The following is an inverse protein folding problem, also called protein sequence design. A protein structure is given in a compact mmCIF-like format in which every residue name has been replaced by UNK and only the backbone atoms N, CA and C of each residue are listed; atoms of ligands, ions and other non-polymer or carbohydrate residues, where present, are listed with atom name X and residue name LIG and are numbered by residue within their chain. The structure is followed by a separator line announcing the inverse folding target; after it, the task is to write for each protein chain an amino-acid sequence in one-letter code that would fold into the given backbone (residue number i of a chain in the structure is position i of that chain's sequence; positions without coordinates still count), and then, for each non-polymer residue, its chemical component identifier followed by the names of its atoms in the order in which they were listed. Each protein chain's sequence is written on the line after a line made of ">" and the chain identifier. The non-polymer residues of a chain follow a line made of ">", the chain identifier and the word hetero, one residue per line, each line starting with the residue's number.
data_IF_229440246481
#
_entry.id   IF_229440246481
#
_cell.length_a   1.000
_cell.length_b   1.000
_cell.length_c   1.000
_cell.angle_alpha   90.00
_cell.angle_beta   90.00
_cell.angle_gamma   90.00
#
_symmetry.space_group_name_H-M   'P 1'
#
loop_
_entity.id
_entity.type
_entity.pdbx_description
1 polymer ?
#
# COMPACT_ATOMS: atom_id res chain seq x y z
N UNK A 1 -40.51 29.82 -52.75
CA UNK A 1 -40.68 28.33 -51.56
C UNK A 1 -38.48 27.76 -51.88
N UNK A 2 -37.82 28.11 -50.69
CA UNK A 2 -36.63 27.63 -50.49
C UNK A 2 -37.00 26.49 -49.75
N UNK A 3 -36.02 25.52 -50.05
CA UNK A 3 -35.67 24.35 -48.69
C UNK A 3 -34.71 24.33 -48.02
N UNK A 4 -35.05 24.22 -46.41
CA UNK A 4 -34.49 24.29 -45.39
C UNK A 4 -33.32 23.28 -45.38
N UNK A 5 -32.51 23.39 -45.37
CA UNK A 5 -31.14 22.10 -45.25
C UNK A 5 -30.95 21.79 -44.09
N UNK A 6 -31.43 20.81 -42.91
CA UNK A 6 -31.37 20.02 -41.80
C UNK A 6 -29.80 19.57 -41.41
N UNK A 7 -28.54 20.41 -41.04
CA UNK A 7 -27.17 19.68 -40.86
C UNK A 7 -27.45 18.60 -39.48
N UNK A 8 -27.37 17.30 -39.80
CA UNK A 8 -27.60 16.73 -38.85
C UNK A 8 -26.46 16.54 -38.02
N UNK A 9 -26.04 17.39 -37.04
CA UNK A 9 -24.71 17.26 -35.70
C UNK A 9 -24.29 15.54 -35.53
N UNK A 10 -23.52 15.42 -36.16
CA UNK A 10 -23.21 13.64 -35.34
C UNK A 10 -22.45 13.83 -33.86
N UNK A 11 -22.92 13.67 -32.71
CA UNK A 11 -22.51 13.71 -31.47
C UNK A 11 -21.26 12.41 -31.77
N UNK A 12 -19.86 12.98 -31.91
CA UNK A 12 -19.01 11.85 -32.24
C UNK A 12 -18.96 11.33 -30.25
N UNK A 13 -19.45 9.89 -29.70
CA UNK A 13 -19.31 9.57 -28.68
C UNK A 13 -17.71 9.43 -28.10
N UNK A 14 -16.61 10.13 -27.77
CA UNK A 14 -15.96 9.81 -27.33
C UNK A 14 -15.91 8.19 -26.53
N UNK A 15 -14.86 7.44 -26.94
CA UNK A 15 -14.15 6.37 -26.11
C UNK A 15 -13.86 6.68 -24.73
N UNK A 16 -14.25 5.55 -23.69
CA UNK A 16 -14.49 5.77 -22.48
C UNK A 16 -12.66 6.06 -22.05
N UNK A 17 -12.28 6.88 -21.07
CA UNK A 17 -10.98 6.64 -21.24
C UNK A 17 -10.91 5.45 -20.33
N UNK A 18 -10.07 4.94 -21.19
CA UNK A 18 -9.51 3.33 -20.59
C UNK A 18 -8.81 3.83 -19.01
N UNK A 19 -9.03 3.78 -17.92
CA UNK A 19 -8.46 4.16 -16.68
C UNK A 19 -7.25 3.41 -16.79
N UNK A 20 -6.08 4.44 -16.21
CA UNK A 20 -4.86 3.85 -15.63
C UNK A 20 -5.34 3.36 -14.45
N UNK A 21 -4.43 1.40 -14.62
CA UNK A 21 -5.05 0.71 -13.33
C UNK A 21 -3.30 -0.11 -13.23
N UNK A 22 -3.07 -0.58 -11.90
CA UNK A 22 -2.46 -1.17 -11.64
C UNK A 22 -2.65 -2.69 -12.47
N UNK A 23 -1.68 -3.01 -13.03
CA UNK A 23 -1.60 -3.97 -13.93
C UNK A 23 -0.75 -5.06 -12.91
N UNK A 24 -1.01 -6.43 -12.43
CA UNK A 24 -0.21 -7.17 -11.86
C UNK A 24 0.44 -7.59 -12.84
N UNK A 25 1.98 -8.12 -11.34
CA UNK A 25 3.58 -8.67 -11.38
C UNK A 25 3.12 -9.54 -11.20
N UNK A 26 3.44 -10.81 -12.54
CA UNK A 26 3.56 -12.15 -11.83
C UNK A 26 4.79 -12.37 -12.09
N UNK A 27 4.98 -13.54 -11.07
CA UNK A 27 6.77 -14.62 -10.67
C UNK A 27 6.59 -15.87 -11.50
N UNK A 28 7.66 -16.32 -12.54
CA UNK A 28 7.59 -17.38 -13.18
C UNK A 28 8.28 -18.39 -11.88
N UNK A 29 9.03 -18.01 -11.01
CA UNK A 29 9.76 -18.99 -10.30
C UNK A 29 10.25 -18.15 -8.75
N UNK A 30 10.95 -18.87 -7.98
CA UNK A 30 12.18 -18.37 -6.87
C UNK A 30 12.78 -17.39 -7.36
N UNK A 31 12.66 -16.15 -7.08
CA UNK A 31 13.88 -15.65 -7.39
C UNK A 31 14.03 -14.82 -8.83
N UNK A 32 12.94 -15.30 -9.80
CA UNK A 32 12.97 -14.74 -11.15
C UNK A 32 12.00 -13.22 -10.90
N UNK A 33 12.27 -12.23 -12.09
CA UNK A 33 11.85 -11.10 -11.71
C UNK A 33 10.00 -11.17 -11.65
N UNK A 34 9.77 -10.05 -11.29
CA UNK A 34 7.94 -9.80 -11.68
C UNK A 34 8.05 -9.22 -12.90
N UNK A 35 7.10 -9.66 -13.60
CA UNK A 35 6.58 -9.50 -15.13
C UNK A 35 5.48 -9.33 -15.44
N UNK A 36 4.75 -8.19 -16.09
CA UNK A 36 4.01 -8.40 -16.73
C UNK A 36 3.46 -9.74 -17.54
N UNK A 37 1.91 -9.36 -18.15
CA UNK A 37 1.50 -10.89 -18.30
C UNK A 37 2.00 -10.89 -19.38
N UNK A 38 2.47 -10.00 -20.26
CA UNK A 38 2.56 -9.81 -22.17
C UNK A 38 4.50 -10.05 -21.71
N UNK A 39 5.16 -10.16 -20.40
CA UNK A 39 6.84 -10.08 -20.28
C UNK A 39 7.44 -9.02 -20.31
N UNK A 40 6.73 -8.13 -21.16
CA UNK A 40 7.51 -6.21 -21.81
C UNK A 40 8.24 -5.53 -20.82
N UNK A 41 7.46 -5.67 -19.47
CA UNK A 41 7.91 -4.59 -18.33
C UNK A 41 8.29 -5.91 -17.15
N UNK A 42 9.48 -5.57 -16.72
CA UNK A 42 9.77 -6.58 -15.10
C UNK A 42 10.76 -6.10 -14.29
N UNK A 43 10.40 -5.90 -13.08
CA UNK A 43 10.91 -5.34 -12.01
C UNK A 43 11.27 -6.53 -11.22
N UNK A 44 12.63 -6.43 -10.96
CA UNK A 44 13.61 -7.26 -9.99
C UNK A 44 13.96 -5.95 -8.30
N UNK A 45 14.14 -7.08 -7.31
CA UNK A 45 14.04 -6.23 -6.18
C UNK A 45 14.86 -6.96 -5.34
N UNK A 46 15.96 -6.26 -4.38
CA UNK A 46 16.70 -7.10 -3.14
C UNK A 46 15.97 -6.77 -2.15
N UNK A 47 16.80 -7.12 -1.17
CA UNK A 47 16.22 -6.84 0.72
C UNK A 47 17.21 -6.42 1.05
N UNK A 48 18.28 -5.54 0.35
CA UNK A 48 18.97 -4.43 0.29
C UNK A 48 18.32 -3.69 0.04
N UNK A 49 17.39 -2.99 -0.84
CA UNK A 49 17.15 -2.31 -1.75
C UNK A 49 17.42 -1.97 -3.02
N UNK A 50 18.11 -2.50 -3.50
CA UNK A 50 18.23 -2.63 -4.83
C UNK A 50 17.26 -2.97 -5.84
N UNK A 51 16.75 -1.96 -6.72
CA UNK A 51 15.85 -2.51 -7.83
C UNK A 51 16.36 -2.06 -8.71
N UNK A 52 15.88 -3.22 -10.29
CA UNK A 52 15.67 -2.90 -11.31
C UNK A 52 14.29 -3.02 -12.26
N UNK A 53 14.18 -2.10 -13.26
CA UNK A 53 13.05 -2.06 -14.48
C UNK A 53 13.86 -2.52 -15.17
N UNK A 54 13.25 -3.92 -16.15
CA UNK A 54 13.20 -4.03 -17.23
C UNK A 54 12.32 -3.87 -18.17
N UNK A 55 12.83 -3.59 -19.74
CA UNK A 55 11.85 -3.04 -20.62
C UNK A 55 12.16 -3.87 -22.14
N UNK A 56 10.91 -4.86 -22.75
CA UNK A 56 11.66 -5.54 -23.63
C UNK A 56 13.15 -6.31 -23.37
N UNK A 57 13.11 -6.88 -21.50
CA UNK A 57 14.66 -7.44 -21.94
C UNK A 57 16.19 -6.53 -21.66
N UNK A 58 15.59 -5.32 -21.57
CA UNK A 58 16.79 -4.19 -21.95
C UNK A 58 16.32 -3.51 -20.51
N UNK A 59 17.04 -3.02 -19.64
CA UNK A 59 17.35 -2.28 -18.55
C UNK A 59 17.20 -1.38 -19.34
N UNK A 60 15.75 -0.51 -18.22
CA UNK A 60 15.15 0.66 -18.79
C UNK A 60 15.47 1.58 -17.34
N UNK A 61 15.40 1.00 -16.33
CA UNK A 61 16.20 1.59 -14.61
C UNK A 61 16.75 1.07 -13.91
N UNK A 62 17.21 1.33 -12.79
CA UNK A 62 17.71 0.78 -11.68
C UNK A 62 17.64 1.99 -10.39
N UNK A 63 17.68 1.59 -9.54
CA UNK A 63 17.91 2.43 -7.83
C UNK A 63 18.27 1.48 -6.73
N UNK A 64 19.13 2.33 -6.10
CA UNK A 64 19.31 1.18 -5.16
C UNK A 64 18.72 2.16 -3.90
N UNK A 65 18.64 1.98 -2.65
CA UNK A 65 18.38 2.66 -1.27
C UNK A 65 19.65 3.16 -1.07
N UNK A 66 19.25 4.40 -0.46
CA UNK A 66 20.29 4.85 0.35
C UNK A 66 20.81 4.19 1.43
N UNK A 67 22.04 3.43 2.05
CA UNK A 67 22.43 3.17 3.44
C UNK A 67 21.62 4.10 4.39
N UNK A 68 20.19 3.50 4.70
CA UNK A 68 19.46 3.79 5.99
C UNK A 68 20.20 3.43 6.81
N UNK A 69 19.64 4.08 8.46
CA UNK A 69 20.41 4.16 9.47
C UNK A 69 19.75 2.27 10.28
N UNK A 70 18.90 2.05 9.60
CA UNK A 70 18.18 0.96 9.87
C UNK A 70 18.14 -0.40 9.22
N UNK A 71 17.90 -1.45 10.26
CA UNK A 71 17.02 -2.60 9.35
C UNK A 71 16.13 -3.01 8.53
N UNK A 72 16.12 -1.96 7.55
CA UNK A 72 15.07 -2.03 6.57
C UNK A 72 15.03 -3.39 5.23
N UNK A 73 13.96 -4.09 5.51
CA UNK A 73 14.21 -4.99 4.35
C UNK A 73 13.24 -4.90 3.27
N UNK A 74 13.58 -4.87 1.96
CA UNK A 74 13.18 -4.83 0.48
C UNK A 74 12.56 -5.86 0.03
N UNK A 75 11.59 -5.69 -0.38
CA UNK A 75 10.40 -6.21 -2.10
C UNK A 75 9.92 -5.66 -2.63
N UNK A 76 10.11 -5.79 -3.97
CA UNK A 76 9.47 -5.12 -4.85
C UNK A 76 7.69 -6.11 -4.33
N UNK A 77 6.99 -4.69 -4.96
CA UNK A 77 5.29 -5.39 -4.92
C UNK A 77 4.73 -5.67 -5.89
N UNK A 78 3.59 -6.51 -6.05
CA UNK A 78 2.89 -7.03 -7.67
C UNK A 78 2.34 -6.71 -8.17
N UNK A 79 2.30 -5.57 -8.39
CA UNK A 79 1.66 -4.57 -9.20
C UNK A 79 3.10 -3.34 -9.72
N UNK A 80 2.52 -3.15 -10.68
CA UNK A 80 2.85 -1.71 -11.51
C UNK A 80 1.74 -0.81 -12.09
N UNK A 81 2.17 0.59 -11.86
CA UNK A 81 0.77 1.56 -12.99
C UNK A 81 2.01 2.20 -14.49
N UNK A 82 1.38 2.24 -15.71
CA UNK A 82 1.78 2.79 -16.89
C UNK A 82 1.35 4.17 -16.74
N UNK A 83 2.25 5.00 -16.83
CA UNK A 83 1.91 6.66 -17.81
C UNK A 83 1.04 6.47 -18.74
N UNK A 84 -0.11 7.16 -18.48
CA UNK A 84 -1.17 7.24 -20.10
C UNK A 84 -0.29 8.22 -20.84
N UNK A 85 1.20 9.00 -20.47
CA UNK A 85 1.60 9.99 -21.70
C UNK A 85 3.16 8.67 -22.08
N UNK A 86 3.08 7.33 -21.77
CA UNK A 86 3.71 6.14 -22.17
C UNK A 86 5.35 6.48 -21.75
N UNK A 87 5.70 7.61 -20.68
CA UNK A 87 7.11 7.90 -20.56
C UNK A 87 7.61 7.27 -19.52
N UNK A 88 6.92 6.20 -18.56
CA UNK A 88 7.28 5.96 -17.01
C UNK A 88 6.37 4.81 -16.88
N UNK A 89 6.76 4.34 -15.59
CA UNK A 89 5.35 3.60 -15.05
C UNK A 89 5.77 3.93 -13.51
N UNK A 90 4.98 3.90 -11.98
CA UNK A 90 5.02 3.59 -11.02
C UNK A 90 4.80 2.34 -10.33
N UNK A 91 6.01 1.97 -9.88
CA UNK A 91 6.86 1.03 -9.30
C UNK A 91 6.53 0.60 -7.72
N UNK A 92 5.52 -0.14 -7.44
CA UNK A 92 5.24 -0.66 -6.12
C UNK A 92 7.06 -0.92 -5.11
N UNK A 93 7.57 -1.00 -3.88
CA UNK A 93 8.43 -1.45 -3.05
C UNK A 93 7.91 -1.27 -1.87
N UNK A 94 7.95 -2.75 -1.20
CA UNK A 94 7.42 -3.22 0.19
C UNK A 94 8.66 -2.90 0.53
N UNK A 95 8.63 -1.63 1.76
CA UNK A 95 9.80 -1.58 3.30
C UNK A 95 9.27 -2.12 4.14
N UNK A 96 9.78 -3.43 4.90
CA UNK A 96 9.42 -4.09 5.80
C UNK A 96 10.59 -3.51 7.21
N UNK A 97 9.63 -2.82 8.15
CA UNK A 97 9.94 -2.50 9.76
C UNK A 97 9.45 -3.43 10.20
N UNK A 98 10.43 -4.05 11.30
CA UNK A 98 9.93 -5.08 12.51
C UNK A 98 10.93 -4.71 13.79
N UNK A 99 10.00 -5.14 14.52
CA UNK A 99 10.66 -5.29 16.01
C UNK A 99 10.16 -6.42 16.95
N UNK A 100 10.99 -7.19 17.26
CA UNK A 100 10.58 -8.37 18.38
C UNK A 100 10.34 -7.91 19.99
N UNK A 101 10.16 -8.60 20.80
CA UNK A 101 9.74 -7.58 21.92
C UNK A 101 9.38 -9.80 22.85
N UNK A 102 9.64 -9.08 23.89
CA UNK A 102 9.27 -10.56 25.01
C UNK A 102 7.99 -10.78 24.81
N UNK A 103 7.01 -11.58 24.12
CA UNK A 103 5.83 -12.11 23.83
C UNK A 103 5.49 -11.53 22.79
N UNK A 104 6.00 -11.00 21.88
CA UNK A 104 5.24 -10.54 21.18
C UNK A 104 6.18 -9.76 19.60
N UNK A 105 5.82 -10.17 18.37
CA UNK A 105 6.16 -9.24 17.25
C UNK A 105 5.40 -7.70 16.95
N UNK A 106 6.12 -6.94 16.00
CA UNK A 106 5.53 -6.33 15.31
C UNK A 106 6.29 -6.22 13.73
N UNK A 107 5.26 -6.25 12.88
CA UNK A 107 5.93 -6.43 11.54
C UNK A 107 5.18 -4.62 11.01
N UNK A 108 5.42 -4.03 10.04
CA UNK A 108 4.84 -2.75 9.37
C UNK A 108 5.47 -2.95 7.77
N UNK A 109 4.82 -3.24 6.78
CA UNK A 109 5.26 -3.04 5.40
C UNK A 109 5.03 -1.95 5.27
N UNK A 110 5.49 -0.90 4.56
CA UNK A 110 4.94 0.19 4.12
C UNK A 110 5.02 -0.22 2.10
N UNK A 111 4.16 0.59 1.42
CA UNK A 111 4.37 0.42 0.18
C UNK A 111 4.94 2.20 -0.29
N UNK A 112 6.32 2.03 -0.85
CA UNK A 112 6.75 2.96 -1.40
C UNK A 112 6.43 2.95 -3.00
N UNK A 113 6.07 4.00 -3.40
CA UNK A 113 6.14 4.39 -4.97
C UNK A 113 6.87 5.00 -5.34
N UNK A 114 7.70 3.90 -6.88
CA UNK A 114 8.96 4.82 -6.98
C UNK A 114 8.42 5.64 -8.87
N UNK A 115 8.37 6.57 -9.06
CA UNK A 115 8.38 7.13 -10.19
C UNK A 115 9.88 6.70 -11.17
N UNK A 116 9.76 5.62 -12.25
CA UNK A 116 10.19 5.63 -13.19
C UNK A 116 9.99 6.21 -14.33
N UNK A 117 10.72 7.74 -14.35
CA UNK A 117 11.09 8.08 -16.14
C UNK A 117 12.20 7.11 -17.14
N UNK A 118 11.36 7.02 -18.27
CA UNK A 118 12.25 6.39 -19.03
C UNK A 118 14.19 7.40 -19.40
N UNK A 119 15.06 6.91 -18.98
CA UNK A 119 16.33 7.46 -19.06
C UNK A 119 16.57 8.22 -17.68
N UNK A 120 15.45 8.62 -16.71
CA UNK A 120 15.66 9.43 -15.50
C UNK A 120 15.90 8.31 -14.45
N UNK A 121 16.59 9.15 -13.36
CA UNK A 121 17.26 8.32 -11.88
C UNK A 121 15.67 7.87 -11.80
N UNK A 122 15.28 6.53 -11.54
CA UNK A 122 13.82 6.71 -10.00
C UNK A 122 13.99 7.59 -8.69
N UNK A 123 12.49 8.18 -8.92
CA UNK A 123 12.24 8.89 -7.01
C UNK A 123 11.08 8.71 -6.86
N UNK A 124 11.57 8.43 -5.35
CA UNK A 124 9.92 7.84 -4.30
C UNK A 124 9.39 9.12 -4.20
N UNK A 125 7.63 9.11 -4.92
CA UNK A 125 7.11 9.84 -4.83
C UNK A 125 5.81 9.94 -4.01
N UNK A 126 5.87 8.19 -3.21
CA UNK A 126 4.65 8.40 -2.33
C UNK A 126 5.39 7.27 -1.27
N UNK A 127 4.64 7.60 -0.06
CA UNK A 127 5.05 6.05 1.25
C UNK A 127 4.25 5.89 1.82
N UNK A 128 3.44 4.93 2.18
CA UNK A 128 1.89 4.52 3.00
C UNK A 128 1.89 3.80 3.63
N UNK A 129 1.51 3.27 4.61
CA UNK A 129 1.18 1.39 4.82
C UNK A 129 0.65 0.80 4.00
N UNK A 130 1.19 -0.76 3.73
CA UNK A 130 1.05 -1.78 3.10
C UNK A 130 -0.09 -2.74 4.18
N UNK A 131 0.97 -2.77 4.91
CA UNK A 131 -0.25 -3.92 5.79
C UNK A 131 1.12 -3.97 7.06
N UNK A 132 0.14 -4.30 8.51
CA UNK A 132 0.96 -4.86 9.62
C UNK A 132 0.80 -5.94 10.65
N UNK A 133 1.09 -6.31 10.62
CA UNK A 133 0.81 -7.61 11.76
C UNK A 133 1.54 -7.62 13.17
N UNK A 134 0.84 -7.12 13.97
CA UNK A 134 1.54 -6.53 15.55
C UNK A 134 0.38 -7.43 16.38
N UNK A 135 1.60 -8.30 17.25
CA UNK A 135 0.80 -9.24 18.94
C UNK A 135 1.98 -9.07 19.68
N UNK A 136 0.81 -8.78 20.74
CA UNK A 136 1.51 -8.49 21.67
C UNK A 136 0.55 -9.49 23.28
N UNK A 137 1.74 -10.49 23.69
CA UNK A 137 1.04 -11.49 24.68
C UNK A 137 0.40 -10.37 26.02
N UNK A 138 -0.60 -10.81 25.98
CA UNK A 138 -2.08 -10.53 27.10
C UNK A 138 -1.76 -11.37 28.45
N UNK A 139 -1.07 -12.47 28.60
CA UNK A 139 -1.55 -13.58 29.44
C UNK A 139 -0.04 -14.07 30.29
N UNK A 140 0.46 -13.86 31.24
CA UNK A 140 1.44 -14.39 31.93
C UNK A 140 0.80 -15.58 33.04
N UNK A 141 -0.31 -16.14 33.65
CA UNK A 141 -0.32 -17.18 33.95
C UNK A 141 -1.94 -17.38 34.07
N UNK A 142 -2.61 -18.43 34.99
CA UNK A 142 -3.62 -19.21 34.46
C UNK A 142 -4.83 -18.68 34.90
N UNK A 143 -4.67 -17.28 36.17
CA UNK A 143 -5.60 -16.69 36.33
C UNK A 143 -5.74 -16.24 34.77
N UNK A 144 -4.80 -15.30 33.82
CA UNK A 144 -4.57 -14.15 33.19
C UNK A 144 -6.03 -15.18 32.16
N UNK A 145 -5.39 -16.38 31.94
CA UNK A 145 -5.87 -17.53 30.66
C UNK A 145 -7.23 -17.58 30.78
N UNK A 146 -7.79 -17.81 32.23
CA UNK A 146 -9.32 -17.62 32.64
C UNK A 146 -9.97 -16.45 32.41
N UNK A 147 -9.69 -15.77 32.71
CA UNK A 147 -9.73 -14.07 32.48
C UNK A 147 -10.23 -13.58 31.10
N UNK A 148 -9.43 -14.31 30.06
CA UNK A 148 -9.36 -13.78 28.36
C UNK A 148 -9.85 -14.81 27.95
N UNK A 149 -10.07 -15.99 28.19
CA UNK A 149 -10.59 -17.10 27.53
C UNK A 149 -9.63 -17.27 26.84
N UNK A 150 -8.46 -17.65 27.05
CA UNK A 150 -7.26 -18.34 26.26
C UNK A 150 -6.78 -17.16 25.34
N UNK A 151 -7.22 -16.05 24.72
CA UNK A 151 -7.05 -15.18 24.00
C UNK A 151 -5.79 -14.49 24.41
N UNK A 152 -4.78 -15.05 24.61
CA UNK A 152 -3.86 -14.56 25.33
C UNK A 152 -2.35 -13.51 24.17
N UNK A 153 -2.71 -13.19 23.17
CA UNK A 153 -2.22 -12.34 22.57
C UNK A 153 -3.22 -10.87 21.72
N UNK A 154 -3.04 -10.08 22.40
CA UNK A 154 -3.81 -8.89 21.15
C UNK A 154 -3.18 -8.76 19.89
N UNK A 155 -3.96 -8.96 19.31
CA UNK A 155 -3.66 -8.47 17.29
C UNK A 155 -3.92 -7.22 17.07
N UNK A 156 -3.25 -6.43 16.09
CA UNK A 156 -3.33 -5.20 15.33
C UNK A 156 -3.00 -5.71 14.16
N UNK A 157 -3.93 -5.34 13.29
CA UNK A 157 -3.77 -5.81 11.93
C UNK A 157 -3.77 -4.24 11.15
N UNK A 158 -3.43 -4.25 9.84
CA UNK A 158 -3.83 -3.21 9.05
C UNK A 158 -3.87 -3.72 7.63
N UNK A 159 -4.36 -3.59 6.21
CA UNK A 159 -4.46 -3.75 5.46
C UNK A 159 -4.45 -2.36 4.36
N UNK A 160 -4.09 -2.56 3.24
CA UNK A 160 -4.58 -1.54 2.42
C UNK A 160 -4.36 -2.13 1.17
N UNK A 161 -5.25 -1.22 0.20
CA UNK A 161 -5.25 -1.17 -1.13
C UNK A 161 -5.43 0.28 -1.79
N UNK A 162 -4.36 0.38 -2.89
CA UNK A 162 -3.96 1.56 -3.79
C UNK A 162 -4.87 1.06 -5.25
N UNK A 163 -5.19 2.05 -5.61
CA UNK A 163 -5.68 2.21 -7.05
C UNK A 163 -5.59 2.98 -7.60
N UNK A 164 -5.26 3.63 -8.88
CA UNK A 164 -5.41 4.97 -9.85
C UNK A 164 -6.93 4.85 -10.02
N UNK A 165 -7.32 6.41 -10.69
CA UNK A 165 -8.54 6.90 -10.41
C UNK A 165 -8.28 8.26 -11.48
N UNK A 166 -9.14 8.30 -12.14
CA UNK A 166 -8.92 8.81 -13.31
C UNK A 166 -8.58 10.64 -12.26
N UNK A 167 -7.71 11.33 -13.32
CA UNK A 167 -7.30 12.67 -13.08
C UNK A 167 -8.09 13.53 -14.19
N UNK A 168 -8.47 14.83 -14.15
CA UNK A 168 -8.76 16.04 -15.22
C UNK A 168 -7.49 17.12 -15.46
N UNK A 169 -6.64 16.80 -14.47
CA UNK A 169 -5.28 17.86 -14.48
C UNK A 169 -3.88 17.71 -14.90
N UNK A 170 -3.73 16.14 -15.42
CA UNK A 170 -2.26 15.76 -16.17
C UNK A 170 -2.13 14.40 -15.91
N UNK A 171 -1.14 14.66 -16.54
CA UNK A 171 -0.68 12.76 -17.28
C UNK A 171 -0.05 11.92 -16.07
N UNK A 172 0.14 12.65 -14.68
CA UNK A 172 -0.25 11.87 -13.27
C UNK A 172 -1.66 11.21 -12.89
N UNK A 173 -1.65 9.74 -12.74
CA UNK A 173 -3.42 9.72 -12.44
C UNK A 173 -3.02 9.93 -11.07
N UNK A 174 -4.82 10.46 -10.52
CA UNK A 174 -4.69 10.23 -8.96
C UNK A 174 -4.92 8.94 -8.78
N UNK A 175 -4.21 8.95 -7.37
CA UNK A 175 -4.63 7.51 -6.48
C UNK A 175 -5.70 7.71 -5.57
N UNK A 176 -6.25 6.68 -4.82
CA UNK A 176 -6.93 6.11 -4.05
C UNK A 176 -6.75 5.19 -3.18
N UNK A 177 -6.20 5.77 -1.91
CA UNK A 177 -5.97 4.67 -0.62
C UNK A 177 -6.79 4.10 -0.03
N UNK A 178 -7.11 3.11 -0.11
CA UNK A 178 -8.51 2.51 0.84
C UNK A 178 -7.37 1.67 2.12
N UNK A 179 -7.54 1.99 3.45
CA UNK A 179 -7.47 1.19 4.65
C UNK A 179 -8.39 0.66 5.21
N UNK A 180 -7.63 -0.40 5.91
CA UNK A 180 -8.61 -1.30 7.02
C UNK A 180 -7.83 -1.84 7.58
N UNK A 181 -8.06 -1.39 9.17
CA UNK A 181 -7.38 -1.88 10.23
C UNK A 181 -8.53 -2.46 11.54
N UNK A 182 -7.99 -3.25 12.16
CA UNK A 182 -8.38 -4.37 13.05
C UNK A 182 -8.30 -5.06 14.58
N UNK A 183 -8.27 -4.96 15.50
CA UNK A 183 -8.03 -5.09 16.63
C UNK A 183 -8.65 -6.30 16.94
N UNK A 184 -8.05 -7.43 18.05
CA UNK A 184 -8.46 -8.42 18.28
C UNK A 184 -7.98 -9.18 19.84
N UNK A 185 -8.41 -9.40 20.95
CA UNK A 185 -10.01 -9.24 21.14
C UNK A 185 -10.72 -8.09 20.76
N UNK A 186 -12.22 -7.58 21.01
CA UNK A 186 -12.96 -6.71 21.04
C UNK A 186 -12.47 -5.52 22.16
N UNK A 187 -12.30 -4.52 21.41
CA UNK A 187 -11.93 -3.52 22.74
C UNK A 187 -10.54 -3.29 23.05
N UNK A 188 -9.68 -4.38 23.10
CA UNK A 188 -8.43 -4.43 22.95
C UNK A 188 -7.55 -2.77 22.51
N UNK A 189 -6.47 -1.69 23.10
CA UNK A 189 -5.69 -0.92 22.96
C UNK A 189 -4.62 -1.19 23.24
N UNK A 190 -3.63 -0.78 22.16
CA UNK A 190 -2.39 -0.87 22.14
C UNK A 190 -1.32 -0.07 23.62
N UNK A 191 -2.33 1.07 23.64
CA UNK A 191 -1.57 1.49 24.71
C UNK A 191 -2.38 1.31 25.96
N UNK A 192 -3.14 0.12 26.65
CA UNK A 192 -3.52 0.03 27.34
C UNK A 192 -3.33 -1.37 28.10
N UNK A 193 -2.84 -1.62 28.83
CA UNK A 193 -3.37 -2.99 29.97
C UNK A 193 -4.18 -3.89 29.43
N UNK A 194 -3.99 -5.01 29.02
CA UNK A 194 -5.46 -5.73 28.90
C UNK A 194 -6.05 -6.35 30.03
N UNK A 195 -5.17 -6.65 30.86
CA UNK A 195 -5.44 -7.34 32.21
C UNK A 195 -6.27 -6.39 32.98
N UNK A 196 -6.45 -4.80 32.84
CA UNK A 196 -6.94 -4.06 33.67
C UNK A 196 -8.72 -3.84 32.94
N UNK A 197 -8.64 -4.77 31.97
CA UNK A 197 -10.29 -4.62 31.69
C UNK A 197 -10.78 -5.87 32.30
N UNK A 198 -12.00 -5.84 32.02
CA UNK A 198 -13.23 -7.00 32.13
C UNK A 198 -12.91 -7.90 32.05
N UNK A 199 -13.43 -9.14 32.29
CA UNK A 199 -12.86 -10.40 32.10
C UNK A 199 -13.85 -10.53 30.48
N UNK A 200 -12.95 -11.41 29.57
CA UNK A 200 -13.42 -11.70 28.56
C UNK A 200 -14.82 -12.11 28.18
N UNK A 201 -15.81 -12.12 27.70
CA UNK A 201 -16.50 -13.29 27.22
C UNK A 201 -16.68 -13.83 25.73
N UNK A 202 -17.46 -14.61 25.67
CA UNK A 202 -17.53 -15.08 24.14
C UNK A 202 -17.91 -14.14 23.24
N UNK A 203 -18.36 -12.90 23.19
CA UNK A 203 -18.93 -12.37 22.11
C UNK A 203 -17.44 -11.05 21.79
N UNK A 204 -16.80 -11.44 22.77
CA UNK A 204 -15.45 -10.09 23.14
C UNK A 204 -14.17 -11.06 21.83
N UNK A 205 -14.63 -12.61 21.29
CA UNK A 205 -13.48 -13.17 20.29
C UNK A 205 -14.10 -13.03 19.21
N UNK A 206 -13.86 -11.97 18.71
CA UNK A 206 -13.82 -11.30 17.03
C UNK A 206 -12.91 -9.77 17.51
N UNK A 207 -12.75 -10.01 16.21
CA UNK A 207 -12.22 -8.96 15.15
C UNK A 207 -13.36 -7.56 15.09
N UNK A 208 -12.23 -6.43 16.02
CA UNK A 208 -13.20 -5.16 16.11
C UNK A 208 -12.27 -3.78 14.91
N UNK A 209 -13.20 -3.64 13.94
CA UNK A 209 -12.75 -2.67 13.04
C UNK A 209 -12.32 -1.30 13.84
N UNK A 210 -11.08 -0.68 13.98
CA UNK A 210 -11.07 0.44 14.42
C UNK A 210 -11.49 1.74 13.05
N UNK A 211 -11.93 2.64 13.55
CA UNK A 211 -12.97 3.19 13.00
C UNK A 211 -11.96 4.37 12.47
N UNK A 212 -11.11 4.60 13.26
CA UNK A 212 -10.03 5.94 12.97
C UNK A 212 -9.21 5.41 11.93
N UNK A 213 -8.76 4.68 11.86
CA UNK A 213 -7.87 3.89 10.87
C UNK A 213 -8.15 2.67 9.88
N UNK A 214 -9.60 2.90 10.11
CA UNK A 214 -9.96 2.46 8.69
C UNK A 214 -10.96 3.37 8.18
N UNK A 215 -10.02 3.98 6.68
CA UNK A 215 -10.39 5.05 5.99
C UNK A 215 -9.93 4.76 4.38
N UNK A 216 -10.85 6.21 3.81
CA UNK A 216 -10.12 6.54 2.14
C UNK A 216 -9.58 7.32 2.05
N UNK A 217 -8.37 7.61 1.04
CA UNK A 217 -7.69 8.97 1.20
C UNK A 217 -7.20 8.96 -0.47
N UNK A 218 -8.00 10.66 -0.81
CA UNK A 218 -7.46 10.55 -2.16
C UNK A 218 -5.72 11.02 -2.10
N UNK A 219 -4.77 10.89 -2.93
CA UNK A 219 -3.73 11.53 -3.30
C UNK A 219 -3.58 12.15 -4.91
N UNK A 220 -3.23 13.05 -5.35
CA UNK A 220 -3.11 14.28 -6.44
C UNK A 220 -1.14 14.29 -6.28
N UNK A 221 -0.84 14.17 -7.23
CA UNK A 221 0.46 14.43 -7.58
C UNK A 221 1.12 16.12 -7.20
N UNK A 222 1.17 16.41 -6.31
CA UNK A 222 2.09 17.88 -6.23
C UNK A 222 3.48 17.70 -7.64
N UNK A 223 3.15 18.57 -8.42
CA UNK A 223 4.94 18.73 -9.68
C UNK A 223 5.81 19.61 -8.82
N UNK A 224 5.61 20.84 -7.95
CA UNK A 224 6.28 21.23 -7.46
C UNK A 224 7.43 20.34 -6.11
N UNK A 225 6.08 19.43 -5.41
CA UNK A 225 7.13 18.97 -4.65
C UNK A 225 7.56 17.40 -4.89
N UNK A 226 7.17 17.19 -6.17
CA UNK A 226 7.43 15.72 -7.23
C UNK A 226 6.92 14.95 -6.38
N UNK A 227 5.78 14.97 -5.34
CA UNK A 227 5.68 13.69 -4.56
C UNK A 227 3.74 13.78 -4.60
N UNK A 228 2.98 12.79 -4.39
CA UNK A 228 1.95 12.57 -3.89
C UNK A 228 1.54 12.70 -2.44
N UNK A 229 0.64 13.75 -2.57
CA UNK A 229 -0.22 14.39 -1.67
C UNK A 229 -1.56 14.17 -1.12
N UNK A 230 -1.32 13.99 0.12
CA UNK A 230 -3.25 13.14 0.48
C UNK A 230 -3.99 14.64 0.24
N UNK A 231 -5.54 14.77 0.09
CA UNK A 231 -6.40 15.42 0.14
C UNK A 231 -6.67 15.66 1.54
N UNK A 232 -6.71 15.40 2.56
CA UNK A 232 -6.54 15.81 3.77
C UNK A 232 -5.72 15.07 4.51
N UNK A 233 -5.55 15.54 6.21
CA UNK A 233 -4.61 15.15 7.12
C UNK A 233 -4.69 13.89 7.23
N UNK A 234 -3.75 13.04 7.65
CA UNK A 234 -3.73 11.46 7.64
C UNK A 234 -4.17 11.26 9.11
N UNK A 235 -4.85 10.47 9.29
CA UNK A 235 -5.68 10.54 10.86
C UNK A 235 -4.13 9.19 11.78
N UNK A 236 -4.01 9.50 12.86
CA UNK A 236 -2.98 9.13 14.14
C UNK A 236 -3.23 7.87 14.19
N UNK A 237 -2.11 6.47 13.01
CA UNK A 237 -2.69 4.98 12.88
C UNK A 237 -1.05 4.44 13.78
N UNK A 238 -0.56 5.60 14.52
CA UNK A 238 0.82 4.35 14.80
C UNK A 238 0.41 3.32 15.73
N UNK A 239 -0.55 2.64 16.45
CA UNK A 239 -0.96 1.76 16.74
C UNK A 239 -0.67 0.28 16.01
N UNK A 240 -1.23 0.55 14.71
CA UNK A 240 -0.95 -0.30 13.50
C UNK A 240 0.01 0.39 12.36
N UNK A 241 0.90 1.79 12.21
CA UNK A 241 1.76 1.90 11.89
C UNK A 241 3.59 1.87 11.89
N UNK A 242 3.60 2.06 13.41
CA UNK A 242 5.23 1.83 14.48
C UNK A 242 5.00 0.41 14.67
N UNK A 243 6.39 -0.56 14.01
CA UNK A 243 6.30 -1.59 14.74
C UNK A 243 7.17 -1.42 16.71
#
# INVERSE_FOLDING_TARGET
>A
MPPILMMAAVLAASPPATGQNFEPLTQAGKDAPLCTAEGSLCVTGTREGAFAVTRKGKLAAQWTAKKGQDNEEFRTLPSVLRLSDGSGVLVGIGVRRSQMYSGGNAEVIFQRLMLVRWGEEPVAVMETPYSSDISIRACFDEKDMKQRLDACADQYTLTSTLKAVPNTHGNMPDLMLAMKATNFPRGVNRQADSLEMPALTQADLVEETDKTCTYNRRYTFDAAARAYRPDAPLPPCEDFTVP
#
